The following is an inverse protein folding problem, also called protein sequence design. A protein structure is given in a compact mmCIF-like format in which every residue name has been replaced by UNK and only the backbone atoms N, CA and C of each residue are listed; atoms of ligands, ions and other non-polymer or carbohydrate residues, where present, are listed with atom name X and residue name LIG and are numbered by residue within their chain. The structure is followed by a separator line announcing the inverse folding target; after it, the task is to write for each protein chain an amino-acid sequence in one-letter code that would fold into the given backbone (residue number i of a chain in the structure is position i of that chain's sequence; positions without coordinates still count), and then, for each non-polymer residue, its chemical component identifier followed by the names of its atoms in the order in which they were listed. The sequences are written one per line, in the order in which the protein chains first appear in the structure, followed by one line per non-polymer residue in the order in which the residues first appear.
data_IF_302165112574
#
_entry.id   IF_302165112574
#
_cell.length_a   1.000
_cell.length_b   1.000
_cell.length_c   1.000
_cell.angle_alpha   90.00
_cell.angle_beta   90.00
_cell.angle_gamma   90.00
#
_symmetry.space_group_name_H-M   'P 1'
#
loop_
_entity.id
_entity.type
_entity.pdbx_description
1 polymer ?
#
# COMPACT_ATOMS: atom_id res chain seq x y z
N UNK A 1 29.01 -5.07 24.08
CA UNK A 1 29.49 -4.14 23.27
C UNK A 1 28.36 -4.02 22.12
N UNK A 2 27.23 -3.30 21.90
CA UNK A 2 26.57 -3.59 20.77
C UNK A 2 27.24 -3.59 19.64
N UNK A 3 27.01 -4.41 18.35
CA UNK A 3 27.79 -4.07 17.05
C UNK A 3 27.39 -2.85 16.36
N UNK A 4 28.44 -2.68 15.54
CA UNK A 4 27.94 -1.39 15.21
C UNK A 4 27.24 -1.71 13.93
N UNK A 5 26.39 -1.16 13.56
CA UNK A 5 25.22 -0.66 12.66
C UNK A 5 25.72 -1.07 11.14
N UNK A 6 25.32 -2.26 10.49
CA UNK A 6 25.12 -2.99 9.15
C UNK A 6 25.40 -1.60 7.95
N UNK A 7 24.23 -0.87 8.39
CA UNK A 7 23.90 0.48 7.36
C UNK A 7 22.35 0.64 7.34
N UNK A 8 22.00 0.67 5.56
CA UNK A 8 20.77 1.13 5.37
C UNK A 8 19.99 -0.41 4.66
N UNK A 9 19.23 -0.32 5.52
CA UNK A 9 18.14 -2.12 4.43
C UNK A 9 16.53 -1.33 3.99
N UNK A 10 16.35 -1.74 3.11
CA UNK A 10 15.28 -1.69 2.46
C UNK A 10 14.43 -2.47 2.65
N UNK A 11 13.29 -2.43 3.22
CA UNK A 11 12.26 -3.78 3.03
C UNK A 11 10.86 -2.82 2.93
N UNK A 12 10.39 -4.20 1.92
CA UNK A 12 9.15 -3.99 1.26
C UNK A 12 7.38 -5.08 1.45
N UNK A 13 7.02 -4.64 2.67
CA UNK A 13 5.76 -5.27 2.84
C UNK A 13 4.95 -5.60 1.96
N UNK A 14 4.24 -6.57 2.24
CA UNK A 14 3.35 -6.81 0.97
C UNK A 14 2.23 -6.23 1.52
N UNK A 15 1.04 -5.48 0.27
CA UNK A 15 -0.08 -4.81 0.58
C UNK A 15 -1.00 -6.38 1.56
N UNK A 16 -0.70 -7.38 1.42
CA UNK A 16 -1.73 -8.30 2.11
C UNK A 16 -1.32 -8.63 3.36
N UNK A 17 -0.19 -7.81 3.83
CA UNK A 17 0.65 -8.19 4.92
C UNK A 17 0.12 -7.17 6.47
N UNK A 18 -0.65 -6.51 5.62
CA UNK A 18 -1.18 -5.41 6.67
C UNK A 18 -2.96 -5.60 6.94
N UNK A 19 -3.62 -6.21 5.95
CA UNK A 19 -4.78 -6.40 6.38
C UNK A 19 -5.28 -7.75 5.48
N UNK A 20 -6.41 -8.25 6.59
CA UNK A 20 -7.09 -9.49 5.94
C UNK A 20 -8.17 -8.65 5.31
N UNK A 21 -7.72 -9.38 4.02
CA UNK A 21 -9.37 -8.93 3.55
C UNK A 21 -11.14 -9.61 3.52
N UNK A 22 -10.67 -10.48 4.00
CA UNK A 22 -11.52 -11.65 4.50
C UNK A 22 -12.34 -11.05 5.95
N UNK A 23 -11.40 -10.22 6.79
CA UNK A 23 -12.07 -9.77 7.86
C UNK A 23 -13.45 -9.06 7.91
N UNK A 24 -14.34 -9.44 8.75
CA UNK A 24 -14.99 -8.52 9.44
C UNK A 24 -15.24 -7.40 10.07
N UNK A 25 -14.08 -7.36 11.14
CA UNK A 25 -13.54 -7.08 11.84
C UNK A 25 -12.78 -5.67 11.69
N UNK A 26 -12.08 -5.10 10.49
CA UNK A 26 -11.54 -3.79 9.93
C UNK A 26 -10.51 -3.84 10.41
N UNK A 27 -10.16 -2.61 10.87
CA UNK A 27 -8.94 -1.43 11.52
C UNK A 27 -8.15 -2.39 12.50
N UNK A 28 -9.13 -3.22 13.42
CA UNK A 28 -8.82 -3.90 14.21
C UNK A 28 -7.72 -5.12 13.91
N UNK A 29 -8.20 -6.33 13.10
CA UNK A 29 -7.39 -6.94 12.78
C UNK A 29 -6.06 -6.59 11.81
N UNK A 30 -6.73 -5.36 11.38
CA UNK A 30 -5.20 -4.85 10.44
C UNK A 30 -4.18 -4.57 11.69
N UNK A 31 -4.75 -4.05 12.81
CA UNK A 31 -3.38 -3.88 13.65
C UNK A 31 -2.58 -4.84 14.81
N UNK A 32 -3.14 -6.13 14.48
CA UNK A 32 -2.91 -7.25 14.94
C UNK A 32 -1.36 -7.48 14.15
N UNK A 33 -1.79 -7.94 12.57
CA UNK A 33 -1.55 -8.21 11.65
C UNK A 33 0.00 -7.13 11.48
N UNK A 34 -0.25 -5.96 11.44
CA UNK A 34 1.11 -4.64 11.77
C UNK A 34 2.12 -4.93 12.27
N UNK A 35 1.74 -5.53 13.68
CA UNK A 35 2.67 -5.58 15.12
C UNK A 35 3.26 -6.94 14.64
N UNK A 36 3.24 -8.14 14.17
CA UNK A 36 4.02 -9.50 13.84
C UNK A 36 5.09 -8.11 12.39
N UNK A 37 4.87 -7.88 11.64
CA UNK A 37 5.56 -7.22 10.86
C UNK A 37 6.42 -6.10 11.17
N UNK A 38 6.10 -5.29 12.14
CA UNK A 38 6.73 -4.16 12.92
C UNK A 38 7.66 -4.61 13.94
N UNK A 39 6.97 -5.92 14.61
CA UNK A 39 8.41 -6.67 15.45
C UNK A 39 9.54 -6.95 14.39
N UNK A 40 9.51 -7.34 13.75
CA UNK A 40 10.68 -7.73 12.38
C UNK A 40 11.42 -6.63 11.79
N UNK A 41 10.57 -5.50 11.64
CA UNK A 41 11.12 -4.08 10.91
C UNK A 41 11.99 -3.66 12.30
N UNK A 42 11.26 -3.49 13.60
CA UNK A 42 12.46 -3.24 15.15
C UNK A 42 13.68 -3.93 14.91
N UNK A 43 13.75 -5.18 14.56
CA UNK A 43 15.01 -6.11 14.98
C UNK A 43 15.45 -5.42 13.58
N UNK A 44 15.58 -5.44 12.41
CA UNK A 44 15.90 -4.67 11.75
C UNK A 44 16.83 -3.62 11.67
N UNK A 45 16.19 -2.79 12.64
CA UNK A 45 16.31 -1.18 12.71
C UNK A 45 17.50 -1.25 14.07
N UNK A 46 17.32 -2.23 14.62
CA UNK A 46 19.00 -2.99 15.73
C UNK A 46 19.79 -3.50 14.90
N UNK A 47 19.40 -3.86 13.85
CA UNK A 47 21.16 -4.40 12.78
C UNK A 47 21.58 -3.54 12.07
N UNK A 48 20.85 -2.83 11.19
CA UNK A 48 21.25 -2.17 10.49
C UNK A 48 21.72 -0.82 10.61
N UNK A 49 21.11 0.10 11.43
CA UNK A 49 20.66 1.33 12.17
C UNK A 49 19.98 1.94 11.32
N UNK A 50 19.50 1.90 10.23
CA UNK A 50 18.72 2.53 9.44
C UNK A 50 17.80 1.79 8.11
N UNK A 51 16.50 1.67 8.48
CA UNK A 51 15.86 0.82 7.74
C UNK A 51 14.79 1.94 6.97
N UNK A 52 14.41 1.93 5.37
CA UNK A 52 13.49 2.07 5.29
C UNK A 52 12.51 0.89 4.32
N UNK A 53 11.18 1.55 4.91
CA UNK A 53 9.74 0.32 5.15
C UNK A 53 9.13 1.29 3.77
N UNK A 54 8.85 0.16 2.43
CA UNK A 54 8.12 0.23 1.65
C UNK A 54 6.70 -0.88 1.33
N UNK A 55 5.92 0.12 1.41
CA UNK A 55 4.31 -1.25 1.25
C UNK A 55 3.88 -0.66 0.02
N UNK A 56 3.18 -2.29 -0.66
CA UNK A 56 2.07 -2.13 -1.16
C UNK A 56 0.53 -1.56 -0.83
N UNK A 57 -0.18 -1.25 -1.33
CA UNK A 57 -1.72 -0.62 -1.22
C UNK A 57 -2.36 -1.58 -2.19
N UNK A 58 -2.41 -2.53 -2.68
CA UNK A 58 -3.83 -3.26 -4.00
C UNK A 58 -5.02 -2.94 -2.95
N UNK A 59 -4.99 -4.16 -2.05
CA UNK A 59 -6.49 -4.05 -1.67
C UNK A 59 -7.02 -2.70 -1.09
N UNK A 60 -6.00 -1.67 -0.56
CA UNK A 60 -6.38 -0.59 0.34
C UNK A 60 -6.60 0.08 -0.97
N UNK A 61 -6.07 0.62 -1.95
CA UNK A 61 -6.44 1.67 -2.91
C UNK A 61 -7.74 0.95 -3.32
N UNK A 62 -8.19 0.02 -3.99
CA UNK A 62 -9.14 -0.84 -4.38
C UNK A 62 -10.75 -0.77 -3.84
N UNK A 63 -10.30 -0.67 -2.28
CA UNK A 63 -11.19 -0.36 -1.30
C UNK A 63 -11.43 1.07 -1.36
N UNK A 64 -10.45 2.46 -1.69
CA UNK A 64 -10.72 3.27 -1.65
C UNK A 64 -11.38 4.08 -2.74
N UNK A 65 -11.05 3.48 -4.14
CA UNK A 65 -11.83 3.67 -5.26
C UNK A 65 -13.55 2.99 -5.10
N UNK A 66 -13.85 2.50 -4.20
CA UNK A 66 -15.06 1.56 -4.34
C UNK A 66 -15.98 2.58 -3.20
N UNK A 67 -15.39 3.47 -2.54
CA UNK A 67 -15.44 3.96 -1.43
C UNK A 67 -16.27 5.54 -2.08
N UNK A 68 -14.90 5.88 -3.15
CA UNK A 68 -15.03 7.30 -3.73
C UNK A 68 -16.20 6.66 -5.07
N UNK A 69 -16.87 5.73 -5.67
CA UNK A 69 -17.76 5.52 -6.35
C UNK A 69 -19.04 5.26 -5.65
N UNK A 70 -19.30 4.61 -4.77
CA UNK A 70 -20.22 4.49 -3.83
C UNK A 70 -20.79 5.90 -2.86
N UNK A 71 -19.63 6.88 -2.82
CA UNK A 71 -20.10 8.53 -2.63
C UNK A 71 -20.33 9.49 -3.73
N UNK A 72 -20.25 8.81 -4.82
CA UNK A 72 -20.14 9.69 -6.63
C UNK A 72 -21.46 10.77 -6.58
N UNK A 73 -22.31 9.98 -6.07
CA UNK A 73 -23.68 10.86 -6.07
C UNK A 73 -23.79 12.06 -5.14
N UNK A 74 -23.07 12.16 -4.03
CA UNK A 74 -22.87 13.36 -3.32
C UNK A 74 -21.59 13.84 -3.76
N UNK A 75 -20.39 13.45 -3.93
CA UNK A 75 -19.08 14.06 -4.06
C UNK A 75 -18.53 13.78 -5.15
N UNK A 76 -17.73 13.85 -5.73
CA UNK A 76 -16.76 13.73 -7.17
C UNK A 76 -15.94 12.66 -6.61
N UNK A 77 -15.55 11.39 -7.52
CA UNK A 77 -15.06 11.09 -7.19
C UNK A 77 -13.70 10.98 -7.68
N UNK A 78 -12.66 10.72 -6.48
CA UNK A 78 -10.81 11.25 -6.68
C UNK A 78 -10.11 10.37 -7.86
N UNK A 79 -9.47 11.25 -7.99
CA UNK A 79 -8.18 10.40 -9.35
C UNK A 79 -7.60 9.29 -8.72
N UNK A 80 -6.96 8.53 -9.61
CA UNK A 80 -6.34 7.10 -9.15
C UNK A 80 -4.72 7.56 -8.79
N UNK A 81 -4.51 8.87 -8.74
CA UNK A 81 -3.70 9.55 -7.76
C UNK A 81 -3.34 9.87 -6.24
N UNK A 82 -4.80 10.40 -6.32
CA UNK A 82 -5.08 11.35 -5.30
C UNK A 82 -5.69 9.77 -3.79
N UNK A 83 -6.42 8.88 -5.01
CA UNK A 83 -6.83 7.41 -3.99
C UNK A 83 -5.22 6.81 -3.63
N UNK A 84 -3.85 7.05 -4.24
CA UNK A 84 -3.28 6.65 -4.00
C UNK A 84 -1.90 6.85 -3.02
N UNK A 85 -2.41 8.85 -2.93
CA UNK A 85 -1.75 9.31 -1.56
C UNK A 85 -2.71 9.30 -0.56
N UNK A 86 -4.11 8.82 -0.98
CA UNK A 86 -4.88 8.78 0.53
C UNK A 86 -4.34 7.57 1.30
N UNK A 87 -3.71 6.91 0.27
CA UNK A 87 -3.68 5.03 0.71
C UNK A 87 -2.32 5.17 1.33
N UNK A 88 -1.22 6.19 0.64
CA UNK A 88 -0.08 5.91 1.72
C UNK A 88 -0.31 6.59 3.17
N UNK A 89 -1.44 7.89 3.23
CA UNK A 89 -1.64 8.38 4.69
C UNK A 89 -1.77 7.67 5.87
N UNK A 90 -3.38 6.49 5.64
CA UNK A 90 -3.41 5.66 6.87
C UNK A 90 -2.72 4.79 6.50
N UNK A 91 -1.90 3.81 5.79
CA UNK A 91 -1.42 2.93 6.05
C UNK A 91 0.31 3.55 6.86
N UNK A 92 0.34 4.45 6.62
CA UNK A 92 1.58 5.38 6.91
C UNK A 92 1.41 5.52 8.16
N UNK A 93 0.33 6.18 8.53
CA UNK A 93 0.03 6.23 9.62
C UNK A 93 -0.19 5.18 11.04
N UNK A 94 -0.86 3.75 10.15
CA UNK A 94 -0.31 2.54 10.72
C UNK A 94 0.46 1.99 11.13
N UNK A 95 1.48 2.34 10.08
CA UNK A 95 3.19 1.64 10.62
C UNK A 95 3.56 2.15 11.74
N UNK A 96 3.69 3.59 11.24
CA UNK A 96 4.34 4.96 12.36
C UNK A 96 3.58 4.31 13.95
N UNK A 97 2.44 3.97 13.98
CA UNK A 97 1.84 3.60 15.32
C UNK A 97 2.31 2.63 15.69
N UNK A 98 1.85 1.68 15.32
CA UNK A 98 2.36 -0.14 15.67
C UNK A 98 4.00 0.11 15.92
N UNK A 99 4.79 0.51 14.78
CA UNK A 99 5.71 0.77 14.99
C UNK A 99 6.62 1.45 15.98
N UNK A 100 6.08 2.64 16.60
CA UNK A 100 6.49 3.69 17.66
C UNK A 100 6.12 2.50 19.09
N UNK A 101 4.72 1.84 18.80
CA UNK A 101 4.53 1.30 20.31
C UNK A 101 5.58 0.24 20.37
N UNK A 102 5.88 -0.92 19.49
CA UNK A 102 7.15 -1.50 19.79
C UNK A 102 8.02 -1.45 20.13
N UNK A 103 9.01 -0.12 19.56
CA UNK A 103 9.84 0.42 19.90
C UNK A 103 10.01 0.66 21.32
N UNK A 104 8.85 1.25 21.82
CA UNK A 104 8.93 2.09 23.24
C UNK A 104 8.40 1.05 24.33
N UNK A 105 7.86 -0.22 23.78
CA UNK A 105 8.12 -1.74 24.94
C UNK A 105 9.37 -2.36 24.54
N UNK A 106 10.12 -2.44 23.50
CA UNK A 106 11.79 -2.58 23.53
C UNK A 106 12.71 -1.51 24.18
N UNK A 107 11.88 -0.26 24.74
CA UNK A 107 12.72 0.63 24.81
C UNK A 107 13.74 1.54 24.12
N UNK A 108 13.53 1.25 22.92
CA UNK A 108 14.24 1.79 21.87
C UNK A 108 13.67 2.89 21.36
N UNK A 109 14.45 4.38 21.38
CA UNK A 109 14.60 5.64 20.92
C UNK A 109 14.94 5.98 19.71
N UNK A 110 13.65 5.29 18.70
CA UNK A 110 13.77 5.40 17.34
C UNK A 110 12.91 5.95 16.44
N UNK A 111 12.85 7.34 16.00
CA UNK A 111 12.28 7.80 15.76
C UNK A 111 11.60 7.40 14.52
N UNK A 112 10.34 7.27 13.64
CA UNK A 112 9.43 6.73 12.43
C UNK A 112 8.52 7.92 11.79
N UNK A 113 9.10 7.46 10.79
CA UNK A 113 8.04 9.04 10.14
C UNK A 113 7.47 8.08 8.79
N UNK A 114 6.76 9.04 8.45
CA UNK A 114 5.92 8.44 7.17
C UNK A 114 5.92 9.78 5.99
N UNK A 115 6.63 8.78 4.98
CA UNK A 115 6.46 10.27 3.71
C UNK A 115 5.44 9.97 2.46
N UNK A 116 4.52 10.94 2.27
CA UNK A 116 4.21 10.83 1.01
C UNK A 116 4.97 11.07 -0.11
N UNK A 117 5.15 10.03 -0.71
CA UNK A 117 5.84 9.73 -2.32
C UNK A 117 5.28 9.59 -3.09
N UNK A 118 6.26 10.71 -4.34
CA UNK A 118 5.97 10.12 -5.53
C UNK A 118 6.55 10.04 -6.46
N UNK A 119 6.27 8.99 -7.83
CA UNK A 119 6.60 8.23 -8.82
C UNK A 119 6.78 8.64 -10.11
N UNK A 120 7.77 9.17 -10.89
CA UNK A 120 7.91 10.00 -11.54
C UNK A 120 7.60 8.16 -13.00
N UNK A 121 6.49 8.36 -13.81
CA UNK A 121 6.44 7.59 -14.87
C UNK A 121 6.27 8.27 -16.18
N UNK A 122 6.48 7.19 -17.22
CA UNK A 122 6.66 7.92 -18.69
C UNK A 122 5.08 7.75 -18.98
N UNK A 123 4.75 9.16 -19.63
CA UNK A 123 3.17 9.64 -20.38
C UNK A 123 2.90 8.42 -21.36
N UNK A 124 4.16 8.11 -22.19
CA UNK A 124 3.49 7.36 -23.01
C UNK A 124 3.85 5.68 -22.86
N UNK A 125 3.80 5.11 -21.46
CA UNK A 125 4.05 3.75 -21.10
C UNK A 125 2.49 2.59 -21.58
N UNK A 126 3.35 1.50 -22.38
CA UNK A 126 2.39 0.83 -22.49
C UNK A 126 1.30 0.09 -21.79
N UNK A 127 1.95 0.27 -20.07
CA UNK A 127 0.88 0.41 -19.55
C UNK A 127 -0.24 1.17 -19.11
N UNK A 128 -0.41 2.21 -19.36
CA UNK A 128 -2.02 3.18 -19.20
C UNK A 128 -2.28 2.44 -20.50
N UNK A 129 -1.85 1.58 -21.71
CA UNK A 129 -2.94 1.13 -23.13
C UNK A 129 -3.47 -0.80 -22.40
N UNK A 130 -2.36 -0.74 -21.84
CA UNK A 130 -2.90 -2.50 -21.08
C UNK A 130 -2.63 -2.63 -19.72
N UNK A 131 -3.89 -2.51 -19.17
CA UNK A 131 -4.09 -2.27 -17.75
C UNK A 131 -3.88 -3.59 -16.92
N UNK A 132 -2.52 -3.94 -16.58
CA UNK A 132 -2.43 -5.40 -15.67
C UNK A 132 -2.47 -5.61 -14.12
N UNK A 133 -2.37 -4.46 -13.44
CA UNK A 133 -2.11 -4.78 -11.89
C UNK A 133 -3.93 -4.94 -11.51
N UNK A 134 -4.36 -5.50 -10.99
CA UNK A 134 -5.37 -5.81 -9.95
C UNK A 134 -5.34 -5.15 -9.02
N UNK A 135 -6.47 -4.31 -8.40
CA UNK A 135 -7.08 -3.70 -7.68
C UNK A 135 -8.18 -3.95 -6.85
N UNK A 136 -8.84 -3.81 -5.43
CA UNK A 136 -9.48 -4.21 -4.71
C UNK A 136 -10.09 -5.39 -4.48
N UNK A 137 -11.35 -5.91 -4.08
CA UNK A 137 -11.93 -7.55 -3.89
C UNK A 137 -12.40 -8.21 -5.24
N UNK A 138 -12.48 -9.19 -5.44
CA UNK A 138 -12.97 -10.87 -6.33
C UNK A 138 -14.34 -10.35 -6.57
N UNK A 139 -14.53 -10.16 -7.81
CA UNK A 139 -15.91 -10.60 -8.22
C UNK A 139 -16.18 -12.09 -9.00
N UNK A 140 -17.05 -13.00 -9.03
CA UNK A 140 -17.53 -13.67 -9.55
C UNK A 140 -17.65 -12.84 -11.39
N UNK A 141 -17.66 -14.54 -12.04
CA UNK A 141 -17.65 -13.75 -13.79
C UNK A 141 -18.83 -13.26 -13.93
N UNK A 142 -19.81 -13.46 -14.09
CA UNK A 142 -21.39 -12.90 -14.20
C UNK A 142 -21.45 -11.10 -13.65
N UNK A 143 -20.95 -10.91 -12.24
CA UNK A 143 -20.57 -9.73 -11.99
C UNK A 143 -19.47 -8.68 -12.29
N UNK A 144 -18.69 -9.35 -12.84
CA UNK A 144 -17.73 -8.83 -12.73
C UNK A 144 -18.12 -8.07 -14.84
N UNK A 145 -18.68 -9.15 -15.55
CA UNK A 145 -19.07 -8.86 -16.85
C UNK A 145 -20.06 -7.27 -16.87
N UNK A 146 -21.44 -7.22 -15.19
CA UNK A 146 -21.96 -6.61 -14.97
C UNK A 146 -21.16 -5.32 -15.12
N UNK A 147 -20.25 -5.09 -14.14
CA UNK A 147 -19.40 -4.10 -13.68
C UNK A 147 -19.47 -3.20 -14.99
N UNK A 148 -18.34 -4.33 -15.87
CA UNK A 148 -17.52 -3.83 -16.94
C UNK A 148 -18.60 -3.37 -17.91
N UNK A 149 -19.47 -3.71 -18.17
CA UNK A 149 -20.30 -3.27 -18.62
C UNK A 149 -21.09 -1.40 -18.37
N UNK A 150 -21.61 -1.48 -16.85
CA UNK A 150 -21.98 -0.63 -16.56
C UNK A 150 -21.24 0.87 -16.60
N UNK A 151 -19.77 -0.02 -15.96
CA UNK A 151 -18.72 1.38 -15.11
C UNK A 151 -17.61 1.66 -16.25
N UNK A 152 -17.55 0.41 -17.09
CA UNK A 152 -16.05 0.82 -18.21
C UNK A 152 -14.94 0.29 -17.72
N UNK A 153 -15.27 -0.85 -16.90
CA UNK A 153 -13.95 -1.36 -16.19
C UNK A 153 -13.20 -2.07 -16.61
N UNK A 154 -12.37 -2.33 -17.03
CA UNK A 154 -10.91 -3.24 -17.26
C UNK A 154 -11.00 -4.71 -16.08
N UNK A 155 -11.80 -6.22 -16.52
CA UNK A 155 -11.61 -7.23 -15.35
C UNK A 155 -11.24 -8.04 -15.83
N UNK A 156 -10.02 -8.63 -15.05
CA UNK A 156 -8.99 -9.61 -15.53
C UNK A 156 -9.36 -10.68 -14.96
N UNK A 157 -9.32 -11.50 -14.95
CA UNK A 157 -9.39 -13.13 -14.25
C UNK A 157 -8.05 -13.11 -13.58
N UNK A 158 -7.95 -13.23 -11.86
CA UNK A 158 -6.62 -13.36 -11.16
C UNK A 158 -6.52 -14.90 -10.99
N UNK A 159 -6.23 -15.98 -11.74
CA UNK A 159 -5.62 -17.35 -11.20
C UNK A 159 -6.45 -18.17 -10.60
N UNK A 160 -7.60 -18.39 -11.03
CA UNK A 160 -8.80 -19.40 -10.73
C UNK A 160 -9.40 -18.47 -9.14
N UNK A 161 -9.23 -17.12 -9.09
CA UNK A 161 -9.71 -16.75 -7.74
C UNK A 161 -11.00 -15.86 -7.80
N UNK A 162 -11.51 -15.42 -9.18
CA UNK A 162 -12.34 -14.95 -9.32
C UNK A 162 -11.78 -13.86 -10.64
N UNK A 163 -12.29 -12.51 -10.42
CA UNK A 163 -11.85 -11.50 -11.87
C UNK A 163 -11.75 -10.28 -10.42
N UNK A 164 -10.89 -9.21 -10.95
CA UNK A 164 -10.73 -7.85 -11.00
C UNK A 164 -10.59 -6.84 -11.22
N UNK A 165 -10.92 -5.20 -10.80
CA UNK A 165 -10.51 -4.48 -11.65
C UNK A 165 -8.78 -4.45 -11.68
N UNK A 166 -8.23 -4.18 -12.97
CA UNK A 166 -7.49 -3.72 -13.37
C UNK A 166 -6.89 -2.35 -13.71
N UNK A 167 -6.16 -1.79 -13.14
CA UNK A 167 -5.51 -0.38 -13.44
C UNK A 167 -4.15 -0.30 -14.34
N UNK A 168 -4.05 0.63 -14.90
CA UNK A 168 -2.38 1.35 -15.32
C UNK A 168 -1.47 0.98 -14.12
N UNK A 169 -0.28 -0.28 -14.68
CA UNK A 169 1.17 -0.16 -13.80
C UNK A 169 2.30 0.01 -14.79
N UNK A 170 2.53 1.32 -14.89
CA UNK A 170 3.33 1.88 -15.24
C UNK A 170 5.15 1.67 -14.56
N UNK A 171 5.56 1.88 -15.66
CA UNK A 171 7.38 1.26 -14.93
C UNK A 171 7.74 2.79 -14.26
N UNK A 172 7.90 2.40 -13.48
CA UNK A 172 8.84 3.55 -12.37
C UNK A 172 10.37 4.70 -12.50
N UNK A 173 10.21 5.28 -12.93
CA UNK A 173 11.51 6.14 -13.27
C UNK A 173 12.42 6.80 -12.23
N UNK A 174 11.46 7.34 -11.60
CA UNK A 174 12.17 8.14 -10.59
C UNK A 174 11.57 8.13 -9.45
N UNK A 175 12.28 8.27 -8.10
CA UNK A 175 11.37 8.94 -6.83
C UNK A 175 11.46 10.32 -6.47
N UNK A 176 10.91 10.93 -6.66
CA UNK A 176 10.55 12.41 -6.45
C UNK A 176 10.91 13.04 -4.72
N UNK A 177 10.77 12.16 -3.91
CA UNK A 177 10.98 12.46 -2.71
C UNK A 177 12.68 12.18 -2.10
N UNK A 178 13.24 11.24 -3.26
CA UNK A 178 14.28 10.61 -2.92
C UNK A 178 15.49 11.32 -1.75
N UNK A 179 15.90 12.57 -2.20
CA UNK A 179 16.42 13.80 -1.32
C UNK A 179 15.99 13.61 -0.15
N UNK A 180 14.66 14.10 0.22
CA UNK A 180 14.03 13.86 1.91
C UNK A 180 14.07 12.53 2.26
N UNK A 181 13.98 11.46 1.84
CA UNK A 181 14.29 10.22 2.26
C UNK A 181 15.38 9.91 2.50
N UNK A 182 16.59 10.36 2.09
CA UNK A 182 17.97 10.27 2.23
C UNK A 182 18.64 10.62 3.18
N UNK A 183 18.22 12.45 3.48
CA UNK A 183 18.01 13.33 4.56
C UNK A 183 17.13 12.97 5.96
N UNK A 184 16.35 11.77 6.19
CA UNK A 184 16.29 10.97 7.47
C UNK A 184 17.18 10.03 7.98
#
# INVERSE_FOLDING_TARGET
MAAEPLGTVVVAIGGNSMIDPCSSRGNLDTHDLAREVCEEVATLARIFGSVVVTHGNGPQVGFELIRNEMASSVVPPDGMDVNGAATQGYLGYLIQQVLGDVLEERGEDIPVSSLVTQVEVSSDDPGFRNPTKPVGPFYGAEEAARIAAERGWVMKEDAGRGFRRVVPSPRPLKIIELPAIRAL
#
